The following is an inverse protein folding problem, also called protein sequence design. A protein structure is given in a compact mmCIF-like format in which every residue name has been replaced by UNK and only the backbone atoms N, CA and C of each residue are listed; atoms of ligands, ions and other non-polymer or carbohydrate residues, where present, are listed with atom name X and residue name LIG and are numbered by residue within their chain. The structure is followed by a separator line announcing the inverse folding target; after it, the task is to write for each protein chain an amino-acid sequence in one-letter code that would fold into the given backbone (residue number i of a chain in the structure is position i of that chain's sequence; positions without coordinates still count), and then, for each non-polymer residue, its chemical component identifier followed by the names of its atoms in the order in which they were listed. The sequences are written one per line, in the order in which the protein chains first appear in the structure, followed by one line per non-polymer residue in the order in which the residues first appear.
data_IF_700565734754
#
_entry.id   IF_700565734754
#
_cell.length_a   1.000
_cell.length_b   1.000
_cell.length_c   1.000
_cell.angle_alpha   90.00
_cell.angle_beta   90.00
_cell.angle_gamma   90.00
#
_symmetry.space_group_name_H-M   'P 1'
#
loop_
_entity.id
_entity.type
_entity.pdbx_description
1 polymer ?
#
# COMPACT_ATOMS: atom_id res chain seq x y z
N UNK A 1 31.14 -29.93 -1.92
CA UNK A 1 30.45 -29.38 -1.83
C UNK A 1 30.08 -28.92 -1.50
N UNK A 2 29.61 -28.95 -1.59
CA UNK A 2 29.63 -28.13 -1.59
C UNK A 2 28.72 -27.54 -0.92
N UNK A 3 28.47 -27.30 -1.64
CA UNK A 3 28.56 -26.55 -1.45
C UNK A 3 27.40 -26.30 -0.93
N UNK A 4 28.26 -26.20 -0.78
CA UNK A 4 27.52 -25.55 -0.37
C UNK A 4 27.13 -25.20 0.28
N UNK A 5 27.14 -24.73 -0.21
CA UNK A 5 26.28 -24.32 0.39
C UNK A 5 26.40 -23.56 1.24
N UNK A 6 25.77 -22.88 0.66
CA UNK A 6 25.66 -22.69 1.26
C UNK A 6 24.88 -21.91 1.58
N UNK A 7 24.54 -21.39 1.40
CA UNK A 7 24.23 -20.80 2.33
C UNK A 7 22.97 -21.24 2.53
N UNK A 8 23.14 -20.88 3.61
CA UNK A 8 22.24 -21.03 3.20
C UNK A 8 21.62 -20.95 3.43
N UNK A 9 22.31 -21.26 3.02
CA UNK A 9 20.70 -20.68 2.72
C UNK A 9 19.40 -20.87 3.67
N UNK A 10 19.26 -19.74 4.53
CA UNK A 10 18.17 -19.85 4.93
C UNK A 10 17.51 -18.70 3.54
N UNK A 11 16.24 -18.94 3.17
CA UNK A 11 15.39 -18.85 1.95
C UNK A 11 14.61 -17.58 2.66
N UNK A 12 15.49 -16.52 1.64
CA UNK A 12 14.56 -14.67 2.19
C UNK A 12 12.87 -15.10 1.39
N UNK A 13 12.66 -13.90 2.67
CA UNK A 13 10.61 -14.12 2.70
C UNK A 13 10.58 -13.20 1.27
N UNK A 14 9.88 -13.03 -0.04
CA UNK A 14 9.59 -12.55 -1.13
C UNK A 14 9.23 -11.37 -0.37
N UNK A 15 9.51 -9.87 -0.80
CA UNK A 15 8.89 -8.76 -0.45
C UNK A 15 7.29 -8.44 -0.88
N UNK A 16 7.04 -7.80 0.61
CA UNK A 16 5.35 -7.68 0.44
C UNK A 16 5.67 -6.48 -0.88
N UNK A 17 4.42 -6.97 -1.30
CA UNK A 17 3.77 -6.12 -2.69
C UNK A 17 3.03 -4.94 -1.56
N UNK A 18 3.56 -3.77 -1.55
CA UNK A 18 2.99 -2.58 -1.63
C UNK A 18 2.57 -1.22 -2.37
N UNK A 19 0.84 -0.56 -2.58
CA UNK A 19 1.06 0.03 -3.38
C UNK A 19 0.97 1.30 -2.86
N UNK A 20 1.41 2.78 -3.23
CA UNK A 20 0.44 3.80 -2.43
C UNK A 20 0.19 4.50 -3.51
N UNK A 21 -1.38 4.90 -3.37
CA UNK A 21 -1.73 6.10 -4.14
C UNK A 21 -2.10 7.46 -3.13
N UNK A 22 -1.31 8.20 -4.35
CA UNK A 22 -0.97 9.44 -3.44
C UNK A 22 0.04 10.44 -4.26
N UNK A 23 -0.88 11.11 -4.93
CA UNK A 23 -0.49 12.27 -5.70
C UNK A 23 0.36 13.22 -5.30
N UNK A 24 0.56 13.96 -3.91
CA UNK A 24 1.60 14.63 -3.43
C UNK A 24 3.05 13.47 -3.04
N UNK A 25 2.80 12.07 -3.11
CA UNK A 25 3.77 11.42 -2.73
C UNK A 25 4.20 10.99 -4.21
N UNK A 26 4.07 10.86 -5.14
CA UNK A 26 4.18 10.68 -6.16
C UNK A 26 4.84 12.14 -6.83
N UNK A 27 4.22 12.95 -6.82
CA UNK A 27 4.71 14.64 -7.67
C UNK A 27 6.17 14.14 -6.66
N UNK A 28 6.51 14.20 -5.81
CA UNK A 28 7.47 14.30 -5.00
C UNK A 28 8.80 13.70 -5.34
N UNK A 29 8.28 12.36 -6.21
CA UNK A 29 9.64 11.45 -6.72
C UNK A 29 9.36 10.55 -5.24
N UNK A 30 9.24 10.64 -4.20
CA UNK A 30 9.68 9.59 -3.56
C UNK A 30 9.65 7.85 -3.45
N UNK A 31 10.72 7.40 -3.07
CA UNK A 31 11.12 6.15 -3.27
C UNK A 31 11.25 5.46 -2.06
N UNK A 32 10.56 4.79 -1.77
CA UNK A 32 10.23 4.06 -0.96
C UNK A 32 11.54 2.65 -0.39
N UNK A 33 12.78 2.83 -0.13
CA UNK A 33 13.58 1.17 -0.18
C UNK A 33 13.69 1.31 1.37
N UNK A 34 12.71 0.00 1.15
CA UNK A 34 12.81 -0.15 2.72
C UNK A 34 12.57 -2.32 2.73
N UNK A 35 13.71 -2.25 3.28
CA UNK A 35 13.88 -3.96 3.80
C UNK A 35 12.75 -4.49 3.73
N UNK A 36 12.67 -5.66 2.84
CA UNK A 36 11.03 -6.38 3.16
C UNK A 36 9.78 -5.79 2.21
N UNK A 37 10.09 -4.82 1.79
CA UNK A 37 9.03 -4.21 0.74
C UNK A 37 9.17 -3.86 -0.75
N UNK A 38 8.75 -4.37 -1.50
CA UNK A 38 8.32 -3.47 -2.99
C UNK A 38 7.65 -2.72 -2.96
N UNK A 39 7.55 -1.56 -2.87
CA UNK A 39 6.99 -0.07 -3.03
C UNK A 39 6.64 0.47 -4.39
N UNK A 40 5.18 0.59 -4.66
CA UNK A 40 4.96 1.13 -5.59
C UNK A 40 4.28 2.11 -6.15
N UNK A 41 4.81 3.94 -6.43
CA UNK A 41 3.97 5.08 -5.97
C UNK A 41 3.49 5.36 -7.25
N UNK A 42 1.66 5.43 -7.39
CA UNK A 42 0.90 6.20 -8.26
C UNK A 42 0.20 7.56 -8.04
N UNK A 43 0.30 8.21 -8.88
CA UNK A 43 -0.35 9.54 -8.86
C UNK A 43 -1.81 9.60 -8.69
N UNK A 44 -2.36 8.74 -8.89
CA UNK A 44 -4.03 8.54 -9.14
C UNK A 44 -4.77 7.03 -8.71
N UNK A 45 -5.66 6.91 -8.90
CA UNK A 45 -5.56 5.48 -8.60
C UNK A 45 -7.09 4.96 -9.67
N UNK A 46 -7.28 6.09 -10.77
CA UNK A 46 -8.17 4.93 -11.77
C UNK A 46 -8.19 3.82 -12.03
N UNK A 47 -7.17 3.46 -12.23
CA UNK A 47 -6.51 1.90 -12.75
C UNK A 47 -6.25 0.73 -11.33
N UNK A 48 -6.63 1.17 -10.43
CA UNK A 48 -6.01 0.61 -9.00
C UNK A 48 -6.70 -0.87 -9.47
N UNK A 49 -8.42 -0.88 -9.88
CA UNK A 49 -8.87 -2.55 -9.46
C UNK A 49 -7.89 -3.18 -10.38
N UNK A 50 -7.48 -2.76 -11.98
CA UNK A 50 -6.65 -3.52 -12.03
C UNK A 50 -5.58 -3.84 -11.92
N UNK A 51 -4.79 -2.85 -11.58
CA UNK A 51 -3.54 -2.95 -10.88
C UNK A 51 -3.28 -3.99 -9.60
N UNK A 52 -4.09 -3.38 -8.95
CA UNK A 52 -4.56 -4.72 -7.32
C UNK A 52 -4.42 -5.84 -7.62
N UNK A 53 -5.32 -6.07 -8.66
CA UNK A 53 -5.61 -7.46 -9.07
C UNK A 53 -4.99 -8.41 -9.88
N UNK A 54 -3.85 -7.49 -10.52
CA UNK A 54 -2.91 -8.24 -11.77
C UNK A 54 -1.62 -8.34 -11.08
N UNK A 55 -1.37 -7.32 -9.97
CA UNK A 55 0.35 -7.11 -9.26
C UNK A 55 -0.06 -7.89 -7.60
N UNK A 56 -1.24 -8.36 -7.69
CA UNK A 56 -1.17 -8.88 -6.37
C UNK A 56 -0.91 -8.38 -4.76
N UNK A 57 -1.38 -6.83 -4.84
CA UNK A 57 -0.50 -6.62 -3.88
C UNK A 57 -0.98 -6.64 -2.03
N UNK A 58 -0.28 -6.50 -1.02
CA UNK A 58 -0.64 -7.43 0.24
C UNK A 58 -1.45 -5.73 0.52
N UNK A 59 -0.22 -4.98 0.45
CA UNK A 59 -0.88 -3.89 1.73
C UNK A 59 -1.04 -2.21 0.31
N UNK A 60 -2.52 -2.21 0.76
CA UNK A 60 -2.58 -0.78 -0.42
C UNK A 60 -2.53 0.49 0.61
N UNK A 61 -2.45 1.82 0.03
CA UNK A 61 -2.26 3.26 1.12
C UNK A 61 -2.70 3.87 0.11
N UNK A 62 -4.28 4.44 0.54
CA UNK A 62 -5.20 5.17 -0.40
C UNK A 62 -5.27 6.43 0.25
N UNK A 63 -5.05 7.66 -0.35
CA UNK A 63 -5.64 9.12 -0.10
C UNK A 63 -7.20 9.28 -0.69
N UNK A 64 -7.87 10.23 0.03
CA UNK A 64 -8.63 10.48 -0.94
C UNK A 64 -8.75 11.26 -1.92
N UNK A 65 -8.34 12.62 -2.09
CA UNK A 65 -8.21 13.40 -3.17
C UNK A 65 -6.90 12.85 -3.87
N UNK A 66 -7.03 12.43 -5.55
CA UNK A 66 -5.85 12.06 -6.15
C UNK A 66 -6.19 12.99 -7.20
N UNK A 67 -6.45 13.84 -7.45
CA UNK A 67 -6.17 15.01 -8.32
C UNK A 67 -7.36 15.40 -9.14
N UNK A 68 -7.35 16.97 -9.59
CA UNK A 68 -8.66 16.94 -10.38
C UNK A 68 -9.07 15.81 -11.25
N UNK A 69 -10.20 15.72 -11.79
CA UNK A 69 -10.86 14.64 -12.31
C UNK A 69 -10.49 13.46 -12.09
N UNK A 70 -9.86 13.44 -11.23
CA UNK A 70 -9.69 11.76 -10.73
C UNK A 70 -10.74 11.05 -9.61
N UNK A 71 -10.67 9.89 -9.74
CA UNK A 71 -11.62 8.85 -8.28
C UNK A 71 -11.20 9.24 -7.20
N UNK A 72 -11.76 9.31 -6.38
CA UNK A 72 -11.27 9.64 -4.73
C UNK A 72 -11.74 8.50 -4.36
N UNK A 73 -10.64 8.70 -3.10
CA UNK A 73 -10.14 6.78 -2.59
C UNK A 73 -11.45 6.04 -2.25
N UNK A 74 -12.38 6.88 -1.49
CA UNK A 74 -13.44 6.54 -1.05
C UNK A 74 -13.86 5.32 -2.48
N UNK A 75 -14.46 5.82 -3.38
CA UNK A 75 -15.13 5.29 -4.38
C UNK A 75 -14.04 3.90 -5.13
N UNK A 76 -12.79 4.41 -4.96
CA UNK A 76 -11.63 3.17 -5.49
C UNK A 76 -11.70 2.38 -4.43
N UNK A 77 -11.05 2.44 -2.96
CA UNK A 77 -11.46 1.31 -2.03
C UNK A 77 -12.73 0.69 -2.28
N UNK A 78 -13.95 0.80 -2.63
CA UNK A 78 -15.45 0.57 -2.32
C UNK A 78 -15.30 -0.80 -3.88
N UNK A 79 -14.44 0.00 -4.98
CA UNK A 79 -14.44 -0.70 -6.09
C UNK A 79 -13.13 -1.82 -6.25
N UNK A 80 -12.29 -1.48 -5.24
CA UNK A 80 -11.67 -2.61 -5.22
C UNK A 80 -12.53 -3.85 -4.81
N UNK A 81 -12.78 -3.39 -3.04
CA UNK A 81 -14.01 -4.57 -1.99
C UNK A 81 -14.43 -5.46 -3.54
N UNK A 82 -15.85 -4.49 -3.76
CA UNK A 82 -16.32 -5.20 -4.70
C UNK A 82 -15.89 -6.60 -5.76
N UNK A 83 -14.45 -6.01 -6.22
CA UNK A 83 -13.88 -7.05 -7.15
C UNK A 83 -13.07 -8.11 -6.65
N UNK A 84 -13.41 -8.13 -5.13
CA UNK A 84 -12.90 -9.28 -4.38
C UNK A 84 -11.06 -9.17 -4.45
N UNK A 85 -10.75 -7.83 -3.63
CA UNK A 85 -9.37 -7.59 -3.69
C UNK A 85 -9.40 -8.11 -2.04
N UNK A 86 -8.32 -8.58 -1.56
CA UNK A 86 -8.31 -9.16 -0.74
C UNK A 86 -7.18 -8.79 0.71
N UNK A 87 -6.16 -7.58 -0.44
CA UNK A 87 -5.13 -7.12 0.59
C UNK A 87 -5.69 -6.29 1.23
N UNK A 88 -4.44 -5.90 2.00
CA UNK A 88 -4.98 -4.96 3.08
C UNK A 88 -5.14 -3.15 2.98
N UNK A 89 -5.99 -2.20 3.13
CA UNK A 89 -5.86 -1.11 3.00
C UNK A 89 -5.98 -0.34 4.23
N UNK A 90 -5.68 0.66 3.78
CA UNK A 90 -4.58 1.63 4.80
C UNK A 90 -5.25 3.18 4.08
N UNK A 91 -6.02 3.94 4.80
CA UNK A 91 -6.25 5.20 4.71
C UNK A 91 -4.94 5.57 4.88
N UNK A 92 -4.44 6.90 3.87
CA UNK A 92 -3.45 7.81 4.70
C UNK A 92 -3.95 9.31 4.04
N UNK A 93 -5.06 9.88 4.71
CA UNK A 93 -5.34 11.18 4.11
C UNK A 93 -5.08 12.23 5.57
N UNK A 94 -4.68 12.99 5.13
CA UNK A 94 -4.83 13.93 6.47
C UNK A 94 -6.08 14.35 6.76
N UNK A 95 -7.04 14.57 6.26
CA UNK A 95 -8.36 14.64 7.03
C UNK A 95 -9.10 13.03 7.94
N UNK A 96 -8.91 13.79 9.07
CA UNK A 96 -9.60 12.27 9.73
C UNK A 96 -10.88 12.13 9.20
N UNK A 97 -11.69 13.12 8.74
CA UNK A 97 -13.02 12.76 8.23
C UNK A 97 -13.00 12.05 6.39
N UNK A 98 -11.89 12.66 6.05
CA UNK A 98 -12.06 11.45 4.64
C UNK A 98 -11.31 10.13 4.99
N UNK A 99 -10.50 9.79 6.28
CA UNK A 99 -9.84 8.78 6.46
C UNK A 99 -10.97 7.71 7.14
N UNK A 100 -11.94 8.14 7.92
CA UNK A 100 -13.10 7.65 8.41
C UNK A 100 -14.15 6.78 6.76
N UNK A 101 -14.19 7.75 5.95
CA UNK A 101 -14.76 7.50 5.15
C UNK A 101 -14.37 6.43 4.24
N UNK A 102 -12.98 6.54 3.54
CA UNK A 102 -12.22 5.01 2.81
C UNK A 102 -12.70 3.81 4.20
N UNK A 103 -12.37 4.15 5.70
CA UNK A 103 -12.73 3.33 6.20
C UNK A 103 -13.72 2.16 6.27
N UNK A 104 -14.55 3.14 6.14
CA UNK A 104 -16.39 2.81 5.96
C UNK A 104 -16.75 1.96 4.34
N UNK A 105 -15.74 2.64 3.60
CA UNK A 105 -15.90 1.82 2.46
C UNK A 105 -15.04 0.52 1.63
N UNK A 106 -14.18 0.36 3.18
CA UNK A 106 -13.70 -1.02 3.08
C UNK A 106 -11.98 -1.25 3.61
N UNK A 107 -11.88 -0.16 3.85
CA UNK A 107 -10.14 0.29 4.12
C UNK A 107 -10.27 -0.63 5.83
N UNK A 108 -8.57 -1.37 6.06
CA UNK A 108 -8.51 -1.86 7.29
C UNK A 108 -8.26 -1.05 8.24
N UNK A 109 -7.72 0.05 7.90
CA UNK A 109 -7.40 1.18 9.12
C UNK A 109 -6.70 1.84 8.71
N UNK A 110 -6.18 3.41 8.98
CA UNK A 110 -6.08 4.99 8.78
C UNK A 110 -4.98 4.98 9.35
N UNK A 111 -3.71 5.77 8.98
CA UNK A 111 -2.94 6.98 9.55
C UNK A 111 -3.44 7.97 9.86
N UNK A 112 -3.26 8.13 11.23
CA UNK A 112 -3.58 9.75 11.54
C UNK A 112 -2.67 11.04 10.64
N UNK A 113 -1.68 10.91 10.11
CA UNK A 113 -0.72 11.40 9.45
C UNK A 113 0.28 11.31 8.52
N UNK A 114 0.12 12.06 7.73
CA UNK A 114 1.38 11.03 5.91
C UNK A 114 2.52 11.10 6.74
N UNK A 115 2.83 12.50 7.53
CA UNK A 115 4.45 12.03 8.22
C UNK A 115 5.19 10.67 8.82
N UNK A 116 3.68 9.85 9.40
CA UNK A 116 3.94 8.73 9.98
C UNK A 116 4.42 7.85 8.58
N UNK A 117 4.04 7.86 7.82
CA UNK A 117 4.34 6.77 6.42
C UNK A 117 5.09 5.64 6.40
N UNK A 118 6.24 6.33 6.45
CA UNK A 118 7.56 6.17 6.33
C UNK A 118 7.71 5.01 7.58
N UNK A 119 7.49 5.62 8.54
CA UNK A 119 7.78 4.98 9.57
C UNK A 119 7.24 3.55 9.71
N UNK A 120 5.82 3.83 9.37
CA UNK A 120 4.88 2.71 9.08
C UNK A 120 5.20 1.46 8.21
N UNK A 121 5.91 2.03 7.14
CA UNK A 121 6.96 1.19 6.54
C UNK A 121 7.68 0.42 6.68
N UNK A 122 8.51 1.13 7.27
CA UNK A 122 9.62 0.42 8.14
C UNK A 122 9.13 -0.50 9.54
N UNK A 123 8.22 -0.42 10.13
CA UNK A 123 7.69 -1.28 10.89
C UNK A 123 6.96 -2.34 9.86
N UNK A 124 6.29 -2.22 8.75
CA UNK A 124 5.45 -3.23 8.57
C UNK A 124 6.59 -3.84 7.68
N UNK A 125 7.93 -3.45 7.36
CA UNK A 125 8.79 -4.86 6.15
C UNK A 125 9.55 -5.07 7.51
N UNK A 126 9.25 -5.00 8.74
CA UNK A 126 10.01 -5.81 9.79
C UNK A 126 9.07 -6.78 10.37
N UNK A 127 7.96 -6.71 9.97
CA UNK A 127 7.00 -7.44 10.88
C UNK A 127 6.67 -8.83 10.30
N UNK A 128 6.49 -9.70 10.52
CA UNK A 128 5.97 -11.24 10.11
C UNK A 128 4.41 -10.62 9.82
N UNK A 129 4.01 -11.51 8.36
CA UNK A 129 2.88 -10.95 7.66
C UNK A 129 1.95 -12.08 8.49
N UNK A 130 2.48 -13.42 9.19
CA UNK A 130 2.05 -14.08 9.55
C UNK A 130 2.18 -13.99 11.05
N UNK A 131 1.88 -14.24 12.28
CA UNK A 131 1.74 -14.56 13.11
C UNK A 131 2.42 -15.76 13.60
#
# INVERSE_FOLDING_TARGET
MTAAAEPTAVPVAPPLQVAIYDDVVAARGEQFRIPGLAVTVFAHADDAVAQCLTAGYDVVFMDYALGPGRRVGTEVTRALRAAGFRGKVVAISSDPAANAAIRAAGADSSLAQKALLRSYLVHLGRAPLNP
#
